data_IF_758547110437
#
_entry.id   IF_758547110437
#
_cell.length_a   1.000
_cell.length_b   1.000
_cell.length_c   1.000
_cell.angle_alpha   90.00
_cell.angle_beta   90.00
_cell.angle_gamma   90.00
#
_symmetry.space_group_name_H-M   'P 1'
#
loop_
_entity.id
_entity.type
_entity.pdbx_description
1 polymer ?
#
# COMPACT_ATOMS: atom_id res chain seq x y z
N UNK A 1 1.35 -3.98 -23.72
CA UNK A 1 1.32 -3.50 -22.43
C UNK A 1 -0.56 -2.65 -22.26
N UNK A 2 -0.08 -1.70 -23.34
CA UNK A 2 -1.25 -1.05 -24.35
C UNK A 2 -2.51 -2.12 -24.49
N UNK A 3 -2.46 -3.23 -24.71
CA UNK A 3 -3.72 -4.01 -25.02
C UNK A 3 -4.29 -4.30 -23.37
N UNK A 4 -3.36 -4.74 -22.47
CA UNK A 4 -3.90 -4.48 -20.73
C UNK A 4 -4.45 -3.21 -20.08
N UNK A 5 -3.84 -2.43 -20.58
CA UNK A 5 -4.64 -1.12 -20.51
C UNK A 5 -6.01 -0.44 -21.35
N UNK A 6 -5.62 -1.18 -22.71
CA UNK A 6 -7.42 -0.70 -23.33
C UNK A 6 -8.52 -1.84 -22.20
N UNK A 7 -8.14 -3.18 -21.65
CA UNK A 7 -9.26 -4.16 -21.03
C UNK A 7 -9.54 -3.23 -19.79
N UNK A 8 -8.48 -2.80 -18.82
CA UNK A 8 -8.76 -2.24 -17.76
C UNK A 8 -9.76 -1.10 -18.06
N UNK A 9 -9.12 -0.07 -19.22
CA UNK A 9 -10.28 1.39 -19.33
C UNK A 9 -11.96 0.36 -19.76
N UNK A 10 -11.73 -0.55 -20.52
CA UNK A 10 -12.62 -0.94 -21.18
C UNK A 10 -13.68 -1.17 -19.98
N UNK A 11 -13.12 -1.93 -18.91
CA UNK A 11 -13.78 -2.72 -17.34
C UNK A 11 -13.93 -1.55 -16.31
N UNK A 12 -13.72 -0.20 -16.90
CA UNK A 12 -14.03 0.70 -16.34
C UNK A 12 -12.96 1.29 -15.10
N UNK A 13 -11.97 0.85 -15.27
CA UNK A 13 -10.89 2.13 -14.89
C UNK A 13 -11.05 3.52 -14.98
N UNK A 14 -10.88 3.90 -13.78
CA UNK A 14 -10.65 5.51 -13.95
C UNK A 14 -8.88 6.37 -14.35
N UNK A 15 -7.89 5.25 -14.03
CA UNK A 15 -6.75 5.61 -13.87
C UNK A 15 -6.04 4.20 -14.17
N UNK A 16 -4.81 4.34 -15.16
CA UNK A 16 -3.95 3.19 -15.56
C UNK A 16 -2.59 3.20 -14.67
N UNK A 17 -1.97 2.73 -13.62
CA UNK A 17 -0.60 2.65 -12.79
C UNK A 17 0.05 1.60 -13.68
N UNK A 18 1.45 1.79 -13.97
CA UNK A 18 2.14 1.05 -14.29
C UNK A 18 3.19 1.25 -13.51
N UNK A 19 3.20 -0.47 -12.93
CA UNK A 19 4.36 -0.87 -12.11
C UNK A 19 5.52 -1.42 -12.42
N UNK A 20 6.41 -0.45 -12.25
CA UNK A 20 7.76 -0.07 -11.73
C UNK A 20 8.61 -0.35 -10.57
N UNK A 21 8.31 -0.79 -9.69
CA UNK A 21 8.83 -0.87 -8.30
C UNK A 21 8.54 -2.25 -7.69
N UNK A 22 7.92 -3.04 -8.39
CA UNK A 22 7.99 -4.55 -7.78
C UNK A 22 9.19 -5.43 -7.94
N UNK A 23 9.98 -5.65 -6.54
CA UNK A 23 10.82 -6.24 -6.19
C UNK A 23 10.95 -7.80 -6.49
N UNK A 24 9.96 -8.59 -6.51
CA UNK A 24 9.73 -9.68 -6.73
C UNK A 24 10.68 -10.50 -7.84
N UNK A 25 11.34 -11.70 -7.65
CA UNK A 25 12.35 -12.15 -8.40
C UNK A 25 10.95 -12.74 -9.24
N UNK A 26 10.01 -13.48 -9.06
CA UNK A 26 8.89 -13.80 -10.63
C UNK A 26 8.70 -12.74 -11.41
N UNK A 27 8.67 -11.23 -11.14
CA UNK A 27 8.15 -10.32 -11.85
C UNK A 27 9.19 -9.54 -12.39
N UNK A 28 10.61 -9.49 -11.54
CA UNK A 28 11.73 -9.23 -12.24
C UNK A 28 12.26 -9.84 -13.24
N UNK A 29 12.14 -10.92 -13.31
CA UNK A 29 12.72 -12.22 -13.98
C UNK A 29 12.60 -12.38 -15.62
N UNK A 30 11.18 -11.94 -15.76
CA UNK A 30 10.14 -11.49 -16.68
C UNK A 30 10.79 -9.71 -17.43
N UNK A 31 11.39 -9.07 -17.20
CA UNK A 31 12.03 -8.06 -16.96
C UNK A 31 11.03 -6.88 -16.82
N UNK A 32 10.14 -7.31 -15.40
CA UNK A 32 8.68 -6.24 -15.71
C UNK A 32 9.17 -5.95 -13.95
N UNK A 33 8.47 -4.69 -13.54
CA UNK A 33 8.31 -4.54 -12.02
C UNK A 33 9.30 -3.25 -11.89
N UNK A 34 10.64 -3.29 -11.13
CA UNK A 34 11.35 -2.68 -10.73
C UNK A 34 12.72 -2.72 -11.97
N UNK A 35 12.48 -4.01 -12.23
CA UNK A 35 13.47 -4.42 -13.15
C UNK A 35 13.85 -3.75 -14.45
N UNK A 36 12.60 -2.23 -14.86
CA UNK A 36 12.53 -1.64 -15.65
C UNK A 36 13.20 -0.27 -15.44
N UNK A 37 13.57 -0.02 -13.58
CA UNK A 37 14.54 0.63 -13.40
C UNK A 37 16.02 0.90 -14.04
N UNK A 38 16.74 -0.71 -14.42
CA UNK A 38 17.54 -0.71 -15.18
C UNK A 38 17.50 -0.77 -16.76
N UNK A 39 16.06 -0.67 -17.40
CA UNK A 39 16.41 -0.34 -18.68
C UNK A 39 15.00 0.89 -19.08
N UNK A 40 15.71 2.03 -19.02
CA UNK A 40 15.20 3.07 -18.81
C UNK A 40 14.42 2.90 -20.29
N UNK A 41 15.22 2.60 -21.22
CA UNK A 41 14.44 3.19 -22.94
C UNK A 41 13.57 1.78 -22.53
N UNK A 42 13.19 0.71 -22.50
CA UNK A 42 12.21 -0.62 -22.46
C UNK A 42 11.35 -0.01 -21.49
N UNK A 43 11.09 0.43 -20.45
CA UNK A 43 10.25 1.52 -19.32
C UNK A 43 9.89 2.73 -20.07
N UNK A 44 10.37 3.53 -20.37
CA UNK A 44 9.61 4.27 -22.03
C UNK A 44 8.83 4.07 -23.06
N UNK A 45 9.34 3.16 -23.92
CA UNK A 45 8.63 2.76 -24.72
C UNK A 45 6.83 1.89 -24.23
N UNK A 46 7.26 1.18 -23.06
CA UNK A 46 6.27 1.03 -22.13
C UNK A 46 5.30 1.74 -21.67
N UNK A 47 5.81 3.13 -21.29
CA UNK A 47 4.85 4.11 -20.92
C UNK A 47 3.99 4.86 -22.10
N UNK A 48 5.03 5.23 -22.77
CA UNK A 48 4.22 5.58 -24.55
C UNK A 48 3.20 5.02 -25.44
N UNK A 49 3.48 3.46 -24.68
CA UNK A 49 2.58 2.54 -25.77
C UNK A 49 1.15 3.16 -25.15
N UNK A 50 1.02 2.41 -23.72
CA UNK A 50 0.39 2.58 -22.59
C UNK A 50 -0.71 4.02 -22.85
N UNK A 51 0.00 5.27 -22.35
CA UNK A 51 -0.46 6.48 -22.64
C UNK A 51 -1.15 6.79 -24.16
N UNK A 52 -0.64 6.27 -25.04
CA UNK A 52 -1.21 6.38 -26.45
C UNK A 52 -1.69 5.28 -26.68
N UNK A 53 -2.74 4.42 -25.74
CA UNK A 53 -3.23 3.64 -26.23
C UNK A 53 -4.53 3.81 -25.52
N UNK A 54 -4.74 4.75 -24.22
CA UNK A 54 -6.12 4.94 -23.55
C UNK A 54 -6.25 6.45 -23.42
N UNK A 55 -7.48 6.84 -23.27
CA UNK A 55 -7.63 8.29 -22.83
C UNK A 55 -7.48 8.23 -21.22
N UNK A 56 -7.47 7.96 -20.60
CA UNK A 56 -7.46 8.01 -18.83
C UNK A 56 -5.54 8.31 -18.79
N UNK A 57 -5.88 8.81 -17.65
CA UNK A 57 -4.80 8.89 -16.67
C UNK A 57 -3.46 7.87 -16.74
N UNK A 58 -2.80 8.06 -17.30
CA UNK A 58 -1.75 6.77 -17.13
C UNK A 58 -0.80 7.06 -16.06
N UNK A 59 -0.64 6.43 -14.74
CA UNK A 59 0.34 7.04 -14.01
C UNK A 59 2.05 5.91 -13.40
N UNK A 60 2.94 6.52 -12.84
CA UNK A 60 3.67 5.32 -12.89
C UNK A 60 3.91 5.51 -11.19
N UNK A 61 4.23 3.86 -10.74
CA UNK A 61 4.39 3.69 -9.65
C UNK A 61 6.05 3.25 -9.39
N UNK A 62 7.40 3.56 -8.92
CA UNK A 62 8.48 2.84 -8.94
C UNK A 62 9.50 2.85 -7.66
N UNK A 63 10.30 2.75 -7.68
CA UNK A 63 11.05 2.80 -6.95
C UNK A 63 12.14 4.07 -6.87
N UNK A 64 13.40 3.78 -5.75
CA UNK A 64 14.42 4.80 -6.06
C UNK A 64 15.09 4.37 -6.86
N UNK A 65 15.59 3.13 -7.24
CA UNK A 65 16.40 2.92 -8.14
C UNK A 65 16.58 1.13 -8.19
N UNK A 66 17.36 0.61 -8.72
CA UNK A 66 18.08 -0.70 -8.55
C UNK A 66 18.54 -1.17 -7.46
N UNK A 67 19.51 -0.71 -7.37
CA UNK A 67 20.58 -0.78 -5.86
C UNK A 67 21.09 0.27 -5.37
N UNK A 68 21.94 0.42 -4.62
CA UNK A 68 22.44 2.28 -4.49
C UNK A 68 23.27 2.56 -5.58
N UNK A 69 24.27 1.89 -6.35
CA UNK A 69 24.62 2.36 -7.62
C UNK A 69 23.82 2.75 -8.73
N UNK A 70 22.83 2.15 -8.39
CA UNK A 70 22.04 2.67 -9.92
C UNK A 70 20.92 3.66 -8.94
N UNK A 71 20.81 4.65 -9.11
CA UNK A 71 19.26 5.69 -8.33
C UNK A 71 19.12 6.68 -9.02
N UNK A 72 18.43 6.26 -10.38
CA UNK A 72 18.33 6.36 -11.84
C UNK A 72 16.20 7.06 -11.67
N UNK A 73 15.67 7.58 -10.22
CA UNK A 73 14.39 7.88 -9.94
C UNK A 73 13.87 9.18 -10.71
N UNK A 74 15.20 10.24 -10.26
CA UNK A 74 14.59 11.63 -10.89
C UNK A 74 14.46 11.11 -12.25
N UNK A 75 15.55 10.83 -13.46
CA UNK A 75 15.72 10.55 -14.59
C UNK A 75 14.21 10.09 -15.27
N UNK A 76 14.27 8.71 -14.45
CA UNK A 76 13.28 8.17 -15.03
C UNK A 76 12.04 8.69 -15.23
N UNK A 77 11.49 9.69 -13.92
CA UNK A 77 10.51 10.32 -13.58
C UNK A 77 10.21 11.59 -14.58
N UNK A 78 11.77 11.77 -15.01
CA UNK A 78 11.69 13.52 -16.10
C UNK A 78 11.04 12.88 -17.56
N UNK A 79 11.53 11.42 -17.87
CA UNK A 79 11.58 11.14 -18.81
C UNK A 79 10.21 10.14 -18.91
N UNK A 80 9.65 9.89 -18.04
CA UNK A 80 8.02 9.33 -17.96
C UNK A 80 6.86 10.06 -18.09
N UNK A 81 7.40 11.64 -17.40
CA UNK A 81 5.95 12.50 -17.39
C UNK A 81 6.34 13.56 -18.98
N UNK A 82 8.01 13.39 -19.40
CA UNK A 82 7.82 13.85 -21.21
C UNK A 82 7.11 12.71 -21.68
N UNK A 83 7.05 11.77 -21.69
CA UNK A 83 6.25 10.58 -22.26
C UNK A 83 4.77 10.26 -22.06
N UNK A 84 3.91 11.80 -21.03
CA UNK A 84 2.93 11.55 -20.61
C UNK A 84 1.99 10.89 -19.67
N UNK A 85 3.33 10.60 -18.62
CA UNK A 85 2.30 9.99 -17.29
C UNK A 85 2.01 11.56 -16.56
N UNK A 86 0.61 11.12 -15.96
CA UNK A 86 0.26 11.85 -15.18
C UNK A 86 0.46 12.08 -13.73
N UNK A 87 0.94 11.48 -13.10
CA UNK A 87 1.30 11.65 -11.69
C UNK A 87 2.55 9.96 -11.50
N UNK A 88 3.49 10.92 -10.41
CA UNK A 88 4.67 9.32 -10.24
C UNK A 88 4.55 9.33 -8.82
N UNK A 89 4.25 8.14 -8.46
CA UNK A 89 4.32 7.65 -7.05
C UNK A 89 5.81 6.97 -7.01
N UNK A 90 6.73 7.37 -5.50
CA UNK A 90 8.28 7.00 -5.88
C UNK A 90 8.17 6.60 -4.19
N UNK A 91 8.53 4.50 -4.38
CA UNK A 91 8.89 4.40 -2.84
C UNK A 91 10.45 4.58 -2.72
N UNK A 92 10.68 5.33 -1.59
CA UNK A 92 11.96 5.38 -1.11
C UNK A 92 13.03 4.76 -0.39
N UNK A 93 12.74 3.26 -1.22
CA UNK A 93 13.91 2.09 -1.50
C UNK A 93 14.07 1.38 -2.68
N UNK A 94 15.27 1.13 -3.24
CA UNK A 94 16.00 0.77 -4.19
C UNK A 94 14.93 -0.84 -4.23
N UNK A 95 15.48 -1.33 -5.51
CA UNK A 95 14.91 -3.35 -5.18
C UNK A 95 15.51 -4.02 -4.40
N UNK A 96 16.64 -3.52 -4.48
CA UNK A 96 17.80 -4.34 -3.41
C UNK A 96 17.54 -4.34 -1.85
N UNK A 97 17.32 -3.55 -2.21
CA UNK A 97 16.85 -3.49 -0.16
C UNK A 97 15.23 -4.20 0.04
N UNK A 98 14.55 -4.63 -1.25
CA UNK A 98 13.28 -5.35 -1.14
C UNK A 98 12.24 -4.61 -0.01
N UNK A 99 12.27 -4.85 1.58
CA UNK A 99 11.60 -4.18 2.93
C UNK A 99 12.70 -4.01 3.83
N UNK A 100 13.99 -4.11 3.38
CA UNK A 100 14.88 -3.80 4.56
C UNK A 100 15.69 -2.93 4.82
N UNK A 101 15.64 -2.33 5.97
CA UNK A 101 16.46 -1.12 6.54
C UNK A 101 15.15 0.06 5.98
N UNK A 102 15.24 1.26 5.97
CA UNK A 102 14.46 2.64 6.09
C UNK A 102 14.21 2.89 5.14
N UNK A 103 13.04 3.27 4.05
CA UNK A 103 13.03 4.35 2.96
C UNK A 103 13.64 5.59 3.14
N UNK A 104 14.77 6.05 2.28
CA UNK A 104 14.76 7.25 2.04
C UNK A 104 13.87 8.26 1.76
N UNK A 105 12.86 8.80 2.38
CA UNK A 105 12.45 10.32 1.51
C UNK A 105 12.98 11.37 1.37
N UNK A 106 14.56 11.85 1.75
CA UNK A 106 15.11 13.04 0.88
C UNK A 106 15.47 12.71 -0.65
N UNK A 107 15.34 11.36 -1.06
CA UNK A 107 15.48 10.78 -1.89
C UNK A 107 14.08 10.93 -3.14
N UNK A 108 13.36 11.04 -2.50
CA UNK A 108 11.97 11.32 -3.08
C UNK A 108 11.49 12.55 -3.22
N UNK A 109 12.79 13.87 -2.88
CA UNK A 109 12.70 14.99 -2.95
C UNK A 109 13.35 15.54 -3.76
N UNK A 110 13.75 14.75 -4.22
CA UNK A 110 14.71 14.67 -5.60
C UNK A 110 13.84 14.57 -6.80
N UNK A 111 13.15 13.77 -6.62
CA UNK A 111 12.22 13.39 -7.74
C UNK A 111 11.13 14.40 -8.59
N UNK A 112 10.87 15.05 -6.48
CA UNK A 112 9.83 16.15 -6.65
C UNK A 112 9.87 17.57 -7.29
N UNK A 113 11.45 17.44 -7.25
CA UNK A 113 12.39 18.87 -7.61
C UNK A 113 12.73 18.43 -9.45
N UNK A 114 12.45 17.72 -9.80
CA UNK A 114 12.99 16.84 -11.49
C UNK A 114 11.70 16.97 -12.34
N UNK A 115 10.50 16.94 -11.56
CA UNK A 115 9.43 16.74 -12.44
C UNK A 115 8.01 18.27 -12.04
N UNK A 116 7.02 18.24 -12.87
CA UNK A 116 6.02 19.34 -12.96
C UNK A 116 4.83 18.60 -12.49
N UNK A 117 4.74 17.39 -13.03
CA UNK A 117 3.54 16.38 -12.53
C UNK A 117 3.67 16.56 -10.95
N UNK A 118 2.68 15.69 -10.24
CA UNK A 118 2.21 15.11 -8.95
C UNK A 118 2.98 13.97 -8.61
N UNK A 119 3.83 14.39 -7.85
CA UNK A 119 4.51 13.58 -6.40
C UNK A 119 3.98 13.07 -5.80
N UNK A 120 3.98 11.24 -5.55
CA UNK A 120 3.70 10.97 -3.94
C UNK A 120 4.54 10.17 -3.66
N UNK A 121 4.82 10.07 -2.33
CA UNK A 121 5.45 9.92 -1.61
C UNK A 121 5.51 8.48 -0.98
N UNK A 122 6.17 7.36 -0.79
CA UNK A 122 5.33 6.45 -0.33
C UNK A 122 7.04 5.67 0.54
N UNK A 123 6.34 4.95 1.48
CA UNK A 123 7.11 3.96 2.62
C UNK A 123 7.72 4.28 3.38
N UNK A 124 7.27 3.42 4.72
CA UNK A 124 7.14 3.49 6.24
C UNK A 124 6.51 4.57 6.63
N UNK A 125 5.36 4.71 6.28
CA UNK A 125 4.30 5.75 6.42
C UNK A 125 3.87 5.14 7.47
N UNK A 126 3.59 5.24 8.80
CA UNK A 126 2.99 4.41 9.65
C UNK A 126 2.75 4.93 11.27
N UNK A 127 2.59 6.02 11.21
CA UNK A 127 2.56 7.21 12.04
C UNK A 127 1.52 8.35 10.95
N UNK A 128 0.57 9.22 11.88
CA UNK A 128 0.74 10.52 11.25
C UNK A 128 1.51 11.19 11.39
N UNK A 129 1.80 11.12 12.30
CA UNK A 129 3.30 12.19 12.46
C UNK A 129 4.20 11.73 11.36
N UNK A 130 4.32 10.66 10.45
CA UNK A 130 4.98 10.26 9.32
C UNK A 130 4.54 11.18 7.96
N UNK A 131 3.23 11.18 8.04
CA UNK A 131 2.91 11.89 6.93
C UNK A 131 3.31 13.49 6.53
N UNK A 132 3.39 13.98 7.60
CA UNK A 132 3.82 15.46 7.77
C UNK A 132 5.04 15.58 7.66
N UNK A 133 6.02 14.51 8.57
CA UNK A 133 7.03 14.51 8.05
C UNK A 133 8.01 14.57 6.83
N UNK A 134 6.86 13.41 6.43
CA UNK A 134 7.28 12.78 4.70
C UNK A 134 7.23 14.12 3.77
N UNK A 135 6.08 14.54 3.76
CA UNK A 135 5.72 15.53 2.86
C UNK A 135 6.34 16.83 3.14
N UNK A 136 7.40 17.04 4.46
CA UNK A 136 7.80 18.02 5.12
C UNK A 136 9.55 17.80 4.33
N UNK A 137 9.55 16.55 4.13
CA UNK A 137 10.95 16.23 3.75
C UNK A 137 11.05 15.95 2.21
N UNK A 138 10.05 15.78 1.51
CA UNK A 138 9.92 15.31 0.47
C UNK A 138 9.61 16.48 -0.63
N UNK A 139 8.91 17.42 -0.12
CA UNK A 139 7.94 18.62 -0.95
C UNK A 139 7.12 17.46 -1.33
N UNK A 140 6.07 16.65 -1.61
CA UNK A 140 5.40 15.61 -2.51
C UNK A 140 4.17 16.28 -2.24
N UNK A 141 3.32 16.19 -3.08
CA UNK A 141 2.06 16.43 -3.51
C UNK A 141 1.19 15.62 -2.47
N UNK A 142 1.29 14.36 -2.26
CA UNK A 142 0.33 13.42 -1.58
C UNK A 142 1.57 12.30 -1.49
N UNK A 143 0.64 11.57 0.20
CA UNK A 143 1.40 10.17 0.41
C UNK A 143 0.85 8.95 0.59
N UNK A 144 1.48 7.78 0.11
CA UNK A 144 0.93 6.35 -0.17
C UNK A 144 1.33 5.16 1.00
N UNK A 145 0.05 4.86 1.70
CA UNK A 145 0.13 4.15 2.61
C UNK A 145 0.07 2.68 2.19
N UNK A 146 0.81 1.99 2.79
CA UNK A 146 1.31 0.70 2.45
C UNK A 146 1.05 -0.45 3.50
N UNK A 147 1.98 -1.36 4.13
CA UNK A 147 1.76 -1.95 5.45
C UNK A 147 1.12 -1.50 6.40
N UNK A 148 1.64 0.06 6.70
CA UNK A 148 0.86 0.81 7.38
C UNK A 148 -0.63 0.98 7.72
N UNK A 149 -1.28 0.13 6.73
CA UNK A 149 -2.76 0.34 6.98
C UNK A 149 -3.23 -1.06 7.36
N UNK A 150 -2.40 -2.27 7.16
CA UNK A 150 -2.53 -3.33 7.66
C UNK A 150 -3.03 -3.37 9.36
N UNK A 151 -4.34 -4.30 9.13
CA UNK A 151 -5.05 -4.16 10.35
C UNK A 151 -5.36 -3.33 11.11
N UNK A 152 -5.51 -2.15 9.76
CA UNK A 152 -6.35 -0.94 10.52
C UNK A 152 -6.75 -0.07 9.55
N UNK A 153 -8.13 -0.42 8.47
CA UNK A 153 -8.16 0.23 7.60
C UNK A 153 -8.65 1.56 7.66
N UNK A 154 -8.91 2.45 9.01
CA UNK A 154 -9.21 3.62 8.76
C UNK A 154 -7.70 4.42 9.00
N UNK A 155 -6.83 4.39 9.07
CA UNK A 155 -5.78 5.10 9.15
C UNK A 155 -5.22 5.99 8.10
N UNK A 156 -5.67 5.81 6.82
CA UNK A 156 -5.49 6.67 5.79
C UNK A 156 -6.81 7.78 5.90
N UNK A 157 -7.47 7.55 6.86
CA UNK A 157 -9.11 8.52 7.16
C UNK A 157 -8.30 9.72 8.18
N UNK A 158 -7.16 8.58 8.84
CA UNK A 158 -6.81 9.32 10.21
C UNK A 158 -5.31 10.16 10.13
N UNK A 159 -4.64 9.95 8.90
CA UNK A 159 -3.77 10.69 8.30
C UNK A 159 -4.48 11.83 7.42
N UNK A 160 -5.23 11.60 7.09
CA UNK A 160 -6.23 12.95 6.11
C UNK A 160 -6.83 13.78 7.22
N UNK A 161 -7.31 13.52 8.24
CA UNK A 161 -7.68 13.97 9.59
C UNK A 161 -6.51 14.73 9.94
N UNK A 162 -5.53 13.98 10.26
CA UNK A 162 -4.71 14.73 11.13
C UNK A 162 -4.06 16.10 9.64
N UNK A 163 -3.90 15.60 8.65
CA UNK A 163 -3.11 17.10 7.99
C UNK A 163 -3.88 17.94 7.42
N UNK A 164 -4.95 18.07 7.58
CA UNK A 164 -6.58 18.78 7.26
C UNK A 164 -6.09 19.74 8.52
N UNK A 165 -6.07 19.04 9.80
CA UNK A 165 -6.97 19.67 10.97
C UNK A 165 -5.83 20.19 12.12
N UNK A 166 -4.15 19.36 11.92
CA UNK A 166 -3.69 19.00 13.14
C UNK A 166 -3.85 17.89 14.00
N UNK A 167 -5.05 17.46 14.23
CA UNK A 167 -5.23 16.87 14.92
C UNK A 167 -5.51 15.17 14.83
N UNK A 168 -4.88 14.86 16.10
CA UNK A 168 -4.92 13.21 16.04
C UNK A 168 -6.13 12.63 16.78
N UNK A 169 -6.95 11.81 15.38
CA UNK A 169 -8.37 11.15 15.45
C UNK A 169 -7.31 9.89 16.43
N UNK A 170 -8.57 9.53 17.43
CA UNK A 170 -8.43 8.13 17.92
C UNK A 170 -8.29 6.96 17.17
N UNK A 171 -7.97 5.99 17.92
CA UNK A 171 -8.07 4.90 17.26
C UNK A 171 -9.72 4.27 17.86
N UNK A 172 -10.48 3.76 16.79
CA UNK A 172 -11.73 2.75 17.28
C UNK A 172 -11.83 2.21 18.57
N UNK A 173 -12.56 2.27 19.09
CA UNK A 173 -12.66 1.40 20.95
C UNK A 173 -12.72 -0.03 20.20
N UNK A 174 -12.48 -0.74 20.84
CA UNK A 174 -12.28 -2.52 20.44
C UNK A 174 -13.49 -3.24 20.32
N UNK A 175 -14.77 -2.35 20.40
CA UNK A 175 -15.94 -2.98 19.67
C UNK A 175 -16.72 -2.27 18.54
N UNK A 176 -16.05 -1.34 18.45
CA UNK A 176 -16.53 -0.70 16.81
C UNK A 176 -15.01 -1.03 15.79
N UNK A 177 -13.55 -1.48 16.25
CA UNK A 177 -12.90 -2.31 15.51
C UNK A 177 -13.27 -3.37 15.24
N UNK A 178 -14.22 -4.20 16.56
CA UNK A 178 -14.74 -5.85 16.26
C UNK A 178 -15.91 -5.28 14.70
N UNK A 179 -16.76 -4.21 14.52
CA UNK A 179 -17.67 -4.20 13.77
C UNK A 179 -16.96 -4.02 12.37
N UNK A 180 -15.98 -3.15 12.45
CA UNK A 180 -15.23 -2.56 11.20
C UNK A 180 -14.60 -4.35 10.52
N UNK A 181 -13.73 -4.82 11.30
CA UNK A 181 -13.17 -6.13 11.29
C UNK A 181 -14.15 -6.86 10.79
N UNK A 182 -15.13 -7.35 11.59
CA UNK A 182 -16.24 -8.20 11.17
C UNK A 182 -17.31 -8.26 9.48
N UNK A 183 -17.41 -6.48 9.80
CA UNK A 183 -17.79 -6.01 8.25
C UNK A 183 -17.05 -6.08 7.10
N UNK A 184 -15.94 -6.30 7.29
CA UNK A 184 -14.80 -6.86 6.22
C UNK A 184 -14.54 -7.89 5.79
N UNK A 185 -14.63 -8.90 6.96
CA UNK A 185 -14.63 -10.17 6.87
C UNK A 185 -15.92 -10.66 6.19
N UNK A 186 -17.04 -10.51 6.29
CA UNK A 186 -18.20 -10.68 5.69
C UNK A 186 -18.61 -10.31 4.18
N UNK A 187 -17.71 -9.10 3.85
CA UNK A 187 -17.50 -8.29 2.57
C UNK A 187 -17.00 -9.71 1.34
N UNK A 188 -15.47 -10.19 2.37
CA UNK A 188 -14.91 -10.69 1.59
C UNK A 188 -15.59 -12.54 1.48
N UNK A 189 -16.41 -12.47 2.14
CA UNK A 189 -17.07 -13.89 2.22
C UNK A 189 -18.15 -13.62 0.79
N UNK A 190 -18.76 -12.39 0.93
CA UNK A 190 -19.80 -12.61 0.25
C UNK A 190 -19.04 -12.20 -1.22
N UNK A 191 -18.05 -11.61 -1.10
CA UNK A 191 -17.01 -11.07 -2.88
C UNK A 191 -16.14 -12.58 -3.49
N UNK A 192 -15.82 -13.05 -2.77
CA UNK A 192 -14.97 -14.43 -2.86
C UNK A 192 -15.81 -15.89 -2.97
N UNK A 193 -16.90 -16.01 -2.25
CA UNK A 193 -17.78 -17.35 -1.58
C UNK A 193 -17.06 -17.56 -0.46
N UNK A 194 -18.01 -18.37 -0.24
CA UNK A 194 -17.75 -18.98 1.32
C UNK A 194 -16.19 -19.45 1.72
N UNK A 195 -16.05 -20.55 0.81
CA UNK A 195 -14.32 -21.42 1.29
C UNK A 195 -13.53 -20.78 0.50
N UNK A 196 -13.56 -19.39 -0.48
CA UNK A 196 -12.27 -18.98 -0.23
C UNK A 196 -12.10 -17.33 -0.25
N UNK A 197 -13.20 -17.07 0.45
CA UNK A 197 -13.20 -15.96 1.65
C UNK A 197 -12.79 -16.02 2.67
N UNK A 198 -13.25 -17.56 3.12
CA UNK A 198 -11.99 -17.48 4.95
C UNK A 198 -10.59 -17.68 4.32
N UNK A 199 -10.58 -18.19 3.32
CA UNK A 199 -9.16 -18.55 3.01
C UNK A 199 -8.46 -16.80 2.82
N UNK A 200 -8.83 -16.16 2.05
CA UNK A 200 -8.80 -15.05 1.50
C UNK A 200 -8.58 -14.05 3.26
N UNK A 201 -9.45 -14.19 3.81
CA UNK A 201 -9.43 -13.33 5.12
C UNK A 201 -8.32 -13.68 6.15
N UNK A 202 -8.13 -14.48 6.25
CA UNK A 202 -6.67 -14.99 7.38
C UNK A 202 -6.11 -14.16 7.57
N UNK A 203 -5.42 -13.05 6.44
CA UNK A 203 -4.05 -12.19 5.95
C UNK A 203 -4.53 -11.54 7.01
N UNK A 204 -6.09 -11.01 6.66
CA UNK A 204 -6.27 -9.56 6.86
C UNK A 204 -7.01 -9.48 8.50
N UNK A 205 -7.54 -10.53 8.84
CA UNK A 205 -7.59 -11.15 10.55
C UNK A 205 -6.59 -11.16 11.11
N UNK A 206 -5.35 -11.55 10.38
CA UNK A 206 -4.02 -11.51 11.04
C UNK A 206 -3.49 -10.28 11.38
N UNK A 207 -3.97 -9.78 10.44
CA UNK A 207 -2.90 -8.19 10.63
C UNK A 207 -3.82 -7.60 12.06
N UNK A 208 -4.78 -7.66 11.65
CA UNK A 208 -6.32 -6.68 12.90
C UNK A 208 -5.52 -7.91 14.41
N UNK A 209 -5.32 -8.93 14.77
CA UNK A 209 -4.69 -9.35 15.92
C UNK A 209 -3.60 -8.99 15.92
N UNK A 210 -2.61 -9.17 15.37
CA UNK A 210 -1.51 -8.80 15.40
C UNK A 210 -1.24 -7.72 16.06
N UNK A 211 -1.68 -6.27 15.43
CA UNK A 211 -1.86 -5.01 15.97
C UNK A 211 -1.66 -4.98 17.63
N UNK A 212 -2.45 -5.76 18.08
CA UNK A 212 -2.52 -5.72 19.69
C UNK A 212 -2.19 -6.53 20.46
N UNK A 213 -1.04 -6.99 19.46
CA UNK A 213 0.22 -8.16 20.47
C UNK A 213 0.46 -7.87 21.94
N UNK A 214 1.10 -6.88 21.73
CA UNK A 214 1.40 -6.03 23.38
C UNK A 214 0.32 -5.88 24.34
N UNK A 215 -1.03 -5.58 23.65
CA UNK A 215 -2.08 -5.68 24.76
C UNK A 215 -2.56 -7.03 25.48
N UNK A 216 -2.68 -8.02 24.92
CA UNK A 216 -2.93 -8.98 24.87
C UNK A 216 -1.90 -10.15 24.64
N UNK A 217 -1.34 -10.55 25.77
CA UNK A 217 -0.35 -11.53 25.80
C UNK A 217 -0.50 -13.07 25.41
N UNK A 218 -1.68 -13.71 24.79
CA UNK A 218 -1.43 -14.74 23.47
C UNK A 218 -2.30 -14.26 22.01
N UNK A 219 -1.89 -13.11 21.79
CA UNK A 219 -2.28 -13.05 20.61
C UNK A 219 -1.92 -14.15 19.36
N UNK A 220 -0.42 -14.90 19.91
CA UNK A 220 -0.49 -15.85 19.01
C UNK A 220 -1.44 -17.15 19.17
N UNK A 221 -1.83 -17.65 19.69
CA UNK A 221 -2.71 -18.38 20.21
C UNK A 221 -4.46 -17.51 19.64
N UNK A 222 -5.08 -16.79 19.91
CA UNK A 222 -5.99 -16.08 19.10
C UNK A 222 -5.90 -16.01 17.64
N UNK A 223 -4.49 -15.87 17.21
CA UNK A 223 -4.28 -15.25 15.49
C UNK A 223 -4.26 -17.11 15.45
N UNK A 224 -3.40 -17.65 15.49
CA UNK A 224 -3.79 -19.49 15.56
C UNK A 224 -5.40 -20.28 15.08
N UNK A 225 -5.94 -19.89 16.38
CA UNK A 225 -7.46 -20.13 16.29
C UNK A 225 -8.29 -19.62 15.38
N UNK A 226 -8.30 -18.44 15.80
CA UNK A 226 -9.07 -17.36 14.13
C UNK A 226 -8.81 -17.63 12.99
N UNK A 227 -7.38 -18.04 12.40
CA UNK A 227 -6.73 -18.32 10.89
C UNK A 227 -6.92 -19.90 10.66
N UNK A 228 -7.08 -20.78 11.65
CA UNK A 228 -7.10 -22.06 11.32
C UNK A 228 -8.90 -22.33 11.41
N UNK A 229 -9.57 -21.65 11.60
CA UNK A 229 -11.23 -21.87 11.58
C UNK A 229 -11.96 -21.79 10.33
N UNK A 230 -12.96 -22.40 9.70
CA UNK A 230 -12.98 -22.82 8.44
C UNK A 230 -14.42 -22.49 8.91
N UNK A 231 -15.39 -22.57 10.03
CA UNK A 231 -17.37 -21.57 9.74
C UNK A 231 -16.86 -20.35 10.42
N UNK A 232 -17.04 -19.76 9.26
CA UNK A 232 -17.39 -18.13 9.60
C UNK A 232 -18.20 -17.40 10.62
N UNK A 233 -19.05 -18.60 11.52
CA UNK A 233 -19.94 -18.30 12.11
C UNK A 233 -18.90 -18.54 13.66
N UNK A 234 -17.89 -19.29 13.51
CA UNK A 234 -16.66 -19.41 14.73
C UNK A 234 -15.94 -18.78 14.55
N UNK A 235 -15.76 -18.00 13.28
CA UNK A 235 -15.02 -17.15 13.57
C UNK A 235 -14.93 -16.03 13.89
N UNK A 236 -16.35 -15.20 13.56
CA UNK A 236 -16.79 -13.96 14.56
C UNK A 236 -16.91 -14.26 15.99
N UNK A 237 -16.99 -15.57 16.09
CA UNK A 237 -17.73 -16.12 17.76
C UNK A 237 -16.20 -15.63 18.50
N UNK A 238 -15.09 -16.21 17.47
CA UNK A 238 -13.42 -16.19 18.16
C UNK A 238 -12.90 -14.65 18.22
N UNK A 239 -13.69 -13.88 17.13
CA UNK A 239 -13.35 -12.26 16.86
C UNK A 239 -13.66 -11.31 18.42
N UNK A 240 -15.59 -11.76 18.42
CA UNK A 240 -15.58 -10.74 19.45
C UNK A 240 -15.03 -11.23 21.06
N UNK A 241 -14.86 -12.85 21.26
CA UNK A 241 -13.95 -13.10 22.54
C UNK A 241 -12.87 -11.98 22.62
N UNK A 242 -11.83 -12.57 21.58
CA UNK A 242 -10.53 -11.78 21.45
C UNK A 242 -10.63 -10.52 21.73
N UNK A 243 -11.90 -9.50 20.66
CA UNK A 243 -12.10 -7.96 21.19
C UNK A 243 -12.72 -7.75 22.48
N UNK A 244 -13.73 -8.67 23.03
CA UNK A 244 -14.26 -8.61 24.27
C UNK A 244 -13.26 -8.27 25.53
N UNK A 245 -11.87 -9.48 25.43
CA UNK A 245 -10.79 -9.43 25.99
C UNK A 245 -9.83 -8.28 26.30
N UNK A 246 -9.64 -7.70 24.89
CA UNK A 246 -9.31 -6.18 24.36
C UNK A 246 -9.84 -5.05 25.16
N UNK A 247 -10.96 -4.95 25.43
CA UNK A 247 -11.53 -3.96 25.88
C UNK A 247 -11.56 -4.12 27.89
N UNK A 248 -11.86 -5.52 28.23
CA UNK A 248 -11.44 -5.58 29.63
C UNK A 248 -10.31 -5.48 30.27
N UNK A 249 -9.00 -5.14 29.30
CA UNK A 249 -7.75 -4.65 29.66
C UNK A 249 -7.30 -3.06 29.39
N UNK A 250 -8.12 -2.80 28.93
CA UNK A 250 -8.37 -1.20 28.10
C UNK A 250 -8.53 -0.55 29.48
N UNK A 251 -9.29 -1.02 30.24
CA UNK A 251 -10.16 -0.38 31.26
C UNK A 251 -9.57 -0.70 32.81
N UNK A 252 -8.33 -1.79 32.90
CA UNK A 252 -7.64 -2.03 33.89
C UNK A 252 -6.37 -1.26 33.46
#
# INVERSE_FOLDING_TARGET
MAQGAEIAADLGADIIDINMGCPAKKVTGGLSGAALMREPDRALRLIDAVVGAVKLPVTVKMRHGWDDSSRNASELALSAERAGAAMITVHGRTRCQFYDGRADWAAIGGVKRAVDIPVVANGDLVSVDDAREMLRITGADAVMIGRGAQGRPWFPGQVTHFLKTGRIAADPEPMDELDIVTRHYEAMLCHHGREHGVRCARKHLGWAINRHSSRVGDAVSWRRRICTEEEPARVIGHLKSFYELLGERAAA
#
